data_IF_099372380583
#
_entry.id   IF_099372380583
#
_cell.length_a   1.000
_cell.length_b   1.000
_cell.length_c   1.000
_cell.angle_alpha   90.00
_cell.angle_beta   90.00
_cell.angle_gamma   90.00
#
_symmetry.space_group_name_H-M   'P 1'
#
loop_
_entity.id
_entity.type
_entity.pdbx_description
1 polymer ?
#
# COMPACT_ATOMS: atom_id res chain seq x y z
N UNK A 1 4.49 11.28 9.66
CA UNK A 1 3.50 11.22 8.47
C UNK A 1 3.38 10.02 7.82
N UNK A 2 2.39 9.72 6.95
CA UNK A 2 1.93 8.33 6.15
C UNK A 2 2.94 7.74 5.50
N UNK A 3 3.22 9.26 4.35
CA UNK A 3 4.87 8.66 3.90
C UNK A 3 5.86 7.48 4.86
N UNK A 4 6.25 8.46 5.88
CA UNK A 4 7.51 8.03 6.50
C UNK A 4 7.13 6.73 7.50
N UNK A 5 5.55 6.66 7.87
CA UNK A 5 5.03 4.64 8.29
C UNK A 5 5.18 4.09 7.09
N UNK A 6 5.05 3.82 6.05
CA UNK A 6 5.68 3.23 4.67
C UNK A 6 6.93 3.12 5.00
N UNK A 7 7.64 3.87 4.70
CA UNK A 7 9.52 4.16 4.60
C UNK A 7 9.84 3.27 5.59
N UNK A 8 9.42 2.73 7.03
CA UNK A 8 9.45 2.38 7.79
C UNK A 8 9.23 0.91 8.02
N UNK A 9 8.16 0.90 7.90
CA UNK A 9 7.83 -0.49 7.35
C UNK A 9 8.42 -1.30 6.07
N UNK A 10 8.83 -0.58 5.09
CA UNK A 10 9.66 -1.32 4.14
C UNK A 10 11.42 -1.23 4.67
N UNK A 11 11.68 -0.36 5.54
CA UNK A 11 12.93 -0.91 6.61
C UNK A 11 12.92 -2.21 7.24
N UNK A 12 11.77 -2.17 8.26
CA UNK A 12 11.57 -3.40 9.05
C UNK A 12 11.50 -4.59 8.27
N UNK A 13 10.66 -4.63 7.49
CA UNK A 13 10.39 -5.74 6.14
C UNK A 13 12.06 -6.01 5.32
N UNK A 14 12.80 -5.07 5.39
CA UNK A 14 13.91 -5.33 4.84
C UNK A 14 14.82 -6.17 6.05
N UNK A 15 15.05 -5.64 7.00
CA UNK A 15 15.49 -6.28 8.32
C UNK A 15 14.97 -7.73 8.54
N UNK A 16 13.52 -7.65 8.53
CA UNK A 16 12.70 -8.92 8.94
C UNK A 16 13.10 -10.46 7.74
N UNK A 17 13.44 -9.98 6.69
CA UNK A 17 13.14 -11.19 5.32
C UNK A 17 14.81 -11.30 4.99
N UNK A 18 15.28 -10.35 5.30
CA UNK A 18 16.78 -10.18 5.22
C UNK A 18 16.84 -10.07 3.23
N UNK A 19 17.56 -11.46 3.35
CA UNK A 19 17.69 -11.61 1.36
C UNK A 19 17.12 -12.42 0.78
N UNK A 20 15.61 -13.09 1.64
CA UNK A 20 14.26 -13.28 1.10
C UNK A 20 12.99 -12.19 0.51
N UNK A 21 13.90 -10.68 0.41
CA UNK A 21 12.85 -9.80 -0.22
C UNK A 21 14.07 -8.86 -0.94
N UNK A 22 13.08 -8.61 -1.86
CA UNK A 22 13.50 -7.69 -2.91
C UNK A 22 12.28 -6.33 -3.77
N UNK A 23 13.27 -5.78 -3.77
CA UNK A 23 12.08 -4.17 -4.14
C UNK A 23 12.48 -4.07 -5.29
N UNK A 24 11.44 -4.03 -6.24
CA UNK A 24 11.67 -3.96 -7.60
C UNK A 24 10.50 -3.11 -8.51
N UNK A 25 11.10 -2.18 -9.04
CA UNK A 25 9.95 -1.26 -9.65
C UNK A 25 11.08 -0.31 -10.91
N UNK A 26 10.38 0.96 -11.33
CA UNK A 26 10.89 1.95 -11.67
C UNK A 26 11.67 3.08 -11.07
N UNK A 27 12.61 3.50 -11.11
CA UNK A 27 14.11 4.73 -10.40
C UNK A 27 14.21 4.24 -8.86
N UNK A 28 13.66 2.72 -8.52
CA UNK A 28 14.00 2.21 -7.29
C UNK A 28 15.51 2.48 -6.61
N UNK A 29 16.42 2.59 -7.64
CA UNK A 29 17.78 2.76 -7.16
C UNK A 29 18.24 4.00 -7.08
N UNK A 30 17.13 5.03 -7.74
CA UNK A 30 17.43 6.90 -7.52
C UNK A 30 16.75 6.99 -6.25
N UNK A 31 15.41 6.97 -5.82
CA UNK A 31 14.77 7.04 -5.10
C UNK A 31 13.65 6.37 -4.94
N UNK A 32 13.07 5.77 -5.52
CA UNK A 32 11.99 5.13 -5.89
C UNK A 32 10.34 6.49 -5.90
N UNK A 33 9.17 6.53 -6.30
CA UNK A 33 8.32 7.05 -6.62
C UNK A 33 8.51 8.08 -5.16
N UNK A 34 8.14 9.81 -5.19
CA UNK A 34 8.30 10.29 -4.46
C UNK A 34 9.35 10.31 -2.88
N UNK A 35 10.45 9.75 -3.96
CA UNK A 35 11.56 9.60 -2.57
C UNK A 35 11.11 7.94 -1.70
N UNK A 36 10.52 6.99 -1.99
CA UNK A 36 10.01 6.29 -0.44
C UNK A 36 11.69 5.52 -0.97
N UNK A 37 12.34 5.46 -1.56
CA UNK A 37 13.18 4.27 -1.11
C UNK A 37 14.52 4.83 -0.27
N UNK A 38 14.32 6.30 -0.14
CA UNK A 38 16.03 7.17 0.54
C UNK A 38 16.23 6.48 1.74
N UNK A 39 15.49 6.07 2.18
CA UNK A 39 15.65 5.46 3.84
C UNK A 39 16.14 4.02 3.60
N UNK A 40 15.55 3.15 2.59
CA UNK A 40 16.12 1.84 2.68
C UNK A 40 17.68 2.19 2.33
N UNK A 41 18.27 2.77 1.10
CA UNK A 41 19.50 3.26 1.20
C UNK A 41 19.83 3.38 2.38
N UNK A 42 19.75 4.41 3.04
CA UNK A 42 20.29 4.99 4.26
C UNK A 42 20.27 3.75 5.41
N UNK A 43 19.85 3.18 5.18
CA UNK A 43 19.70 1.89 6.04
C UNK A 43 20.70 0.44 5.91
N UNK A 44 21.32 0.74 4.73
CA UNK A 44 22.55 -0.49 3.77
C UNK A 44 21.66 -1.36 3.17
N UNK A 45 20.30 -1.23 2.85
CA UNK A 45 19.56 -2.17 2.59
C UNK A 45 19.78 -1.41 0.52
N UNK A 46 20.55 -1.21 0.53
CA UNK A 46 20.44 -0.81 -1.72
C UNK A 46 20.56 -1.83 -2.46
N UNK A 47 21.44 -2.97 -1.77
CA UNK A 47 21.44 -4.06 -2.57
C UNK A 47 20.22 -4.77 -2.78
N UNK A 48 18.75 -4.51 -2.03
CA UNK A 48 17.69 -5.18 -2.30
C UNK A 48 16.62 -4.49 -3.35
N UNK A 49 17.70 -2.89 -3.66
CA UNK A 49 16.72 -2.60 -4.67
C UNK A 49 17.55 -2.85 -6.24
N UNK A 50 16.29 -3.34 -6.65
CA UNK A 50 16.24 -3.47 -8.33
C UNK A 50 15.39 -2.96 -9.21
N UNK A 51 16.18 -1.80 -10.38
CA UNK A 51 15.82 -0.98 -11.11
C UNK A 51 15.27 -1.66 -12.22
N UNK A 52 13.87 -1.56 -12.70
CA UNK A 52 13.12 -2.72 -13.71
C UNK A 52 12.98 -1.91 -15.48
N UNK A 53 13.10 -1.92 -16.19
CA UNK A 53 12.23 -1.47 -16.88
C UNK A 53 11.26 -0.80 -17.02
N UNK A 54 10.76 0.25 -18.28
CA UNK A 54 9.23 0.93 -17.79
C UNK A 54 8.30 0.21 -18.76
N UNK A 55 8.28 -1.21 -18.10
CA UNK A 55 7.04 -1.61 -18.56
C UNK A 55 6.55 -2.67 -17.19
N UNK A 56 5.19 -2.42 -17.00
CA UNK A 56 4.68 -2.73 -15.35
C UNK A 56 4.18 -4.22 -15.53
N UNK A 57 3.86 -4.90 -16.63
CA UNK A 57 3.89 -6.30 -16.97
C UNK A 57 5.05 -6.92 -16.28
N UNK A 58 6.23 -6.63 -17.15
CA UNK A 58 7.69 -7.24 -16.59
C UNK A 58 7.74 -7.18 -15.05
N UNK A 59 7.42 -6.28 -14.44
CA UNK A 59 7.99 -6.10 -12.96
C UNK A 59 6.73 -6.72 -12.50
N UNK A 60 5.64 -6.94 -12.57
CA UNK A 60 4.52 -7.93 -12.08
C UNK A 60 5.11 -9.51 -12.12
N UNK A 61 5.76 -9.62 -13.44
CA UNK A 61 5.86 -11.12 -13.82
C UNK A 61 7.13 -11.66 -13.31
N UNK A 62 7.77 -10.61 -13.23
CA UNK A 62 9.32 -10.78 -12.32
C UNK A 62 8.86 -11.01 -10.58
N UNK A 63 8.26 -9.95 -9.98
CA UNK A 63 7.88 -10.17 -8.87
C UNK A 63 7.22 -11.62 -8.29
N UNK A 64 6.76 -11.96 -9.65
CA UNK A 64 5.65 -13.47 -9.33
C UNK A 64 6.55 -14.33 -9.23
N UNK A 65 7.72 -14.50 -10.46
CA UNK A 65 8.38 -15.41 -10.31
C UNK A 65 9.08 -15.37 -9.43
N UNK A 66 9.91 -14.32 -8.52
CA UNK A 66 10.88 -14.46 -7.37
C UNK A 66 9.94 -14.68 -6.18
N UNK A 67 8.67 -14.73 -6.25
CA UNK A 67 7.85 -15.34 -5.33
C UNK A 67 7.55 -16.43 -5.22
N UNK A 68 7.23 -17.21 -6.51
CA UNK A 68 7.53 -19.13 -7.07
C UNK A 68 8.62 -19.68 -6.71
N UNK A 69 9.94 -18.58 -6.40
CA UNK A 69 11.24 -19.14 -6.18
C UNK A 69 11.51 -19.06 -4.87
N UNK A 70 10.53 -18.39 -3.99
CA UNK A 70 10.51 -18.36 -2.17
C UNK A 70 10.78 -16.86 -2.00
N UNK A 71 10.53 -16.16 -2.48
CA UNK A 71 10.96 -14.48 -1.99
C UNK A 71 9.39 -13.87 -1.33
N UNK A 72 9.68 -12.68 -1.03
CA UNK A 72 8.36 -11.77 -0.71
C UNK A 72 9.10 -10.93 -1.33
N UNK A 73 8.33 -10.53 -2.49
CA UNK A 73 9.56 -9.15 -2.91
C UNK A 73 8.28 -8.07 -2.97
N UNK A 74 8.72 -6.68 -2.84
CA UNK A 74 7.57 -5.75 -3.07
C UNK A 74 7.92 -5.42 -4.26
N UNK A 75 7.00 -5.05 -5.26
CA UNK A 75 6.80 -4.30 -6.68
C UNK A 75 6.25 -2.96 -6.53
N UNK A 76 6.84 -2.08 -6.83
CA UNK A 76 6.35 -1.14 -7.34
C UNK A 76 5.85 -0.25 -8.40
N UNK A 77 4.67 -0.05 -8.59
CA UNK A 77 4.30 0.23 -9.98
C UNK A 77 3.51 2.33 -9.77
N UNK A 78 4.14 3.17 -10.47
CA UNK A 78 4.83 3.84 -9.85
C UNK A 78 2.96 5.21 -9.51
N UNK A 79 2.52 4.72 -10.53
CA UNK A 79 1.16 5.65 -10.39
C UNK A 79 -0.67 4.38 -10.70
N UNK A 80 -1.22 4.48 -10.21
CA UNK A 80 -2.68 3.77 -10.16
C UNK A 80 -3.01 3.39 -11.27
N UNK A 81 -2.96 4.82 -12.58
CA UNK A 81 -3.34 4.14 -14.13
C UNK A 81 -2.83 3.33 -14.93
N UNK A 82 -1.16 3.18 -14.63
CA UNK A 82 -0.42 2.27 -14.68
C UNK A 82 -0.54 1.09 -14.55
N UNK A 83 -1.36 0.71 -13.56
CA UNK A 83 -1.62 -0.81 -13.15
C UNK A 83 -2.25 -1.20 -14.26
N UNK A 84 -3.30 -0.37 -15.26
CA UNK A 84 -4.02 -1.26 -16.25
C UNK A 84 -2.57 -2.28 -17.23
N UNK A 85 -1.37 -1.50 -17.42
CA UNK A 85 -0.73 -2.26 -18.14
C UNK A 85 -0.36 -3.44 -17.56
N UNK A 86 -0.04 -3.80 -16.17
CA UNK A 86 -0.10 -5.12 -15.32
C UNK A 86 -1.40 -5.80 -15.25
N UNK A 87 -2.49 -5.82 -15.79
CA UNK A 87 -3.99 -6.31 -15.56
C UNK A 87 -3.79 -7.51 -15.19
N UNK A 88 -3.45 -7.68 -16.85
CA UNK A 88 -3.27 -9.14 -17.36
C UNK A 88 -2.42 -10.39 -16.41
N UNK A 89 -1.27 -9.64 -16.08
CA UNK A 89 -0.05 -10.25 -15.10
C UNK A 89 -0.52 -10.41 -13.83
N UNK A 90 -1.29 -9.30 -13.08
CA UNK A 90 -2.11 -9.54 -11.70
C UNK A 90 -3.22 -10.77 -11.65
N UNK A 91 -3.97 -10.51 -12.62
CA UNK A 91 -5.25 -11.28 -12.59
C UNK A 91 -5.36 -12.52 -13.20
N UNK A 92 -4.88 -13.16 -14.64
CA UNK A 92 -4.62 -14.18 -14.99
C UNK A 92 -3.59 -15.06 -14.65
N UNK A 93 -2.58 -14.29 -13.93
CA UNK A 93 -1.69 -14.81 -13.76
C UNK A 93 -1.20 -14.59 -12.41
N UNK A 94 -0.80 -14.08 -11.42
CA UNK A 94 -0.26 -14.03 -9.79
C UNK A 94 -1.67 -14.20 -9.14
N UNK A 95 -3.19 -13.51 -9.51
CA UNK A 95 -4.05 -13.96 -8.56
C UNK A 95 -4.62 -15.52 -8.68
N UNK A 96 -4.45 -15.93 -9.64
CA UNK A 96 -5.00 -17.29 -9.76
C UNK A 96 -4.06 -18.38 -9.90
N UNK A 97 -2.64 -18.49 -9.44
CA UNK A 97 -1.75 -19.64 -9.35
C UNK A 97 -2.00 -20.28 -7.97
N UNK A 98 -2.74 -20.12 -6.66
CA UNK A 98 -3.06 -20.85 -5.66
C UNK A 98 -4.28 -21.50 -5.84
N UNK A 99 -5.29 -20.84 -6.84
CA UNK A 99 -6.74 -22.00 -7.02
C UNK A 99 -6.13 -23.10 -8.32
N UNK A 100 -5.02 -22.49 -9.27
CA UNK A 100 -5.19 -22.90 -9.98
C UNK A 100 -3.83 -24.40 -9.63
N UNK A 101 -3.05 -23.94 -8.97
CA UNK A 101 -1.73 -25.30 -8.62
C UNK A 101 -1.42 -25.26 -7.19
N UNK A 102 -1.88 -24.58 -6.11
CA UNK A 102 -2.24 -24.58 -4.70
C UNK A 102 -0.68 -23.70 -4.36
N UNK A 103 0.04 -22.74 -5.71
CA UNK A 103 0.75 -22.21 -5.09
C UNK A 103 0.51 -20.86 -4.53
N UNK A 104 1.88 -20.65 -3.36
CA UNK A 104 2.14 -19.64 -3.13
C UNK A 104 2.65 -18.21 -3.61
N UNK A 105 1.89 -17.06 -3.56
CA UNK A 105 2.54 -15.48 -4.77
C UNK A 105 2.58 -14.60 -3.20
N UNK A 106 3.71 -15.11 -2.55
CA UNK A 106 3.67 -13.93 -1.52
C UNK A 106 4.45 -12.68 -1.93
N UNK A 107 3.29 -11.82 -2.81
CA UNK A 107 3.76 -10.01 -3.39
C UNK A 107 3.23 -9.62 -2.91
N UNK A 108 3.59 -8.15 -2.35
CA UNK A 108 3.17 -6.97 -2.11
C UNK A 108 3.83 -6.36 -3.53
N UNK A 109 2.23 -5.36 -3.78
CA UNK A 109 2.02 -4.46 -4.60
C UNK A 109 1.78 -2.78 -4.17
N UNK A 110 3.00 -2.18 -4.29
CA UNK A 110 2.74 -0.90 -3.55
C UNK A 110 2.24 -0.21 -5.15
N UNK A 111 1.19 0.73 -4.54
CA UNK A 111 0.46 1.55 -5.55
C UNK A 111 0.49 3.05 -5.39
N UNK A 112 1.10 3.99 -5.60
CA UNK A 112 0.58 5.53 -5.35
C UNK A 112 -0.44 5.72 -6.23
N UNK A 113 -1.45 6.39 -5.56
CA UNK A 113 -2.53 6.73 -6.71
C UNK A 113 -3.36 8.01 -5.86
N UNK A 114 -4.09 7.99 -6.58
CA UNK A 114 -5.10 9.51 -6.17
C UNK A 114 -4.64 10.91 -6.21
N UNK A 115 -5.41 12.26 -6.26
CA UNK A 115 -4.96 13.43 -6.53
C UNK A 115 -4.20 13.84 -5.79
N UNK A 116 -4.03 15.11 -5.88
CA UNK A 116 -2.91 16.00 -4.90
C UNK A 116 -1.62 16.66 -5.76
N UNK A 117 -1.07 15.83 -6.77
CA UNK A 117 0.11 16.15 -7.33
C UNK A 117 0.31 16.80 -8.54
N UNK A 118 -1.27 17.58 -8.77
CA UNK A 118 -1.48 17.99 -9.69
C UNK A 118 -0.75 18.14 -11.34
N UNK A 119 -0.38 16.53 -11.02
CA UNK A 119 0.23 15.94 -12.31
C UNK A 119 -0.71 15.28 -13.45
N UNK A 120 -1.78 16.39 -13.62
CA UNK A 120 -2.63 15.85 -14.90
C UNK A 120 -3.82 14.67 -14.61
N UNK A 121 -4.63 13.83 -15.29
CA UNK A 121 -5.35 13.24 -15.60
C UNK A 121 -4.92 11.82 -15.39
N UNK A 122 -3.22 11.44 -15.91
CA UNK A 122 -3.01 10.19 -16.12
C UNK A 122 -2.24 9.62 -14.59
N UNK A 123 -2.39 10.51 -13.74
CA UNK A 123 -1.71 10.27 -12.61
C UNK A 123 -2.28 10.48 -11.55
N UNK A 124 -3.44 10.46 -11.71
CA UNK A 124 -4.56 10.62 -10.37
C UNK A 124 -5.57 10.23 -10.09
N UNK A 125 -5.86 8.42 -11.16
CA UNK A 125 -6.66 7.41 -11.12
C UNK A 125 -6.79 6.55 -10.02
N UNK A 126 -7.84 6.58 -9.42
CA UNK A 126 -8.11 5.79 -7.99
C UNK A 126 -8.58 4.03 -8.57
N UNK A 127 -7.83 3.51 -8.43
CA UNK A 127 -8.51 2.04 -9.12
C UNK A 127 -8.69 0.74 -8.21
N UNK A 128 -9.29 1.32 -7.10
CA UNK A 128 -9.38 0.35 -6.22
C UNK A 128 -10.04 -1.22 -6.77
N UNK A 129 -11.68 -0.37 -7.51
CA UNK A 129 -12.72 -1.36 -8.19
C UNK A 129 -12.64 -2.01 -9.28
N UNK A 130 -11.27 -1.94 -9.96
CA UNK A 130 -11.02 -2.65 -10.73
C UNK A 130 -10.38 -3.91 -10.32
N UNK A 131 -9.86 -4.02 -9.33
CA UNK A 131 -9.12 -5.20 -8.60
C UNK A 131 -10.17 -6.18 -7.49
N UNK A 132 -10.87 -5.03 -6.55
CA UNK A 132 -11.39 -5.52 -5.38
C UNK A 132 -12.82 -6.56 -5.71
N UNK A 133 -13.11 -6.69 -7.19
CA UNK A 133 -13.77 -7.78 -7.88
C UNK A 133 -13.23 -9.18 -8.01
N UNK A 134 -11.70 -8.83 -8.27
CA UNK A 134 -11.03 -10.25 -8.67
C UNK A 134 -11.05 -11.26 -7.69
N UNK A 135 -11.05 -12.30 -7.58
CA UNK A 135 -10.65 -13.29 -6.55
C UNK A 135 -9.56 -13.41 -6.66
N UNK A 136 -8.60 -13.76 -5.93
CA UNK A 136 -7.14 -14.07 -5.57
C UNK A 136 -6.11 -12.95 -5.18
N UNK A 137 -7.29 -12.03 -5.61
CA UNK A 137 -6.05 -10.78 -4.84
C UNK A 137 -6.47 -9.77 -3.35
N UNK A 138 -5.76 -9.95 -2.77
CA UNK A 138 -6.11 -9.10 -1.52
C UNK A 138 -5.59 -7.43 -1.66
N UNK A 139 -6.82 -6.44 -1.47
CA UNK A 139 -6.93 -5.00 -1.66
C UNK A 139 -6.55 -4.45 -0.57
N UNK A 140 -5.68 -2.98 -0.27
CA UNK A 140 -5.62 -2.44 0.93
C UNK A 140 -5.69 -1.04 0.95
N UNK A 141 -6.00 -0.51 1.32
CA UNK A 141 -5.85 0.88 1.12
C UNK A 141 -6.06 1.63 2.52
N UNK A 142 -5.01 1.99 3.17
CA UNK A 142 -5.01 2.65 4.63
C UNK A 142 -5.26 4.09 4.72
N UNK A 143 -6.09 4.58 5.79
CA UNK A 143 -6.24 5.91 6.14
C UNK A 143 -5.39 6.45 6.56
N UNK A 144 -4.81 5.91 7.57
CA UNK A 144 -3.70 6.64 8.42
C UNK A 144 -2.34 5.84 8.49
N UNK A 145 -1.68 6.92 8.82
CA UNK A 145 -0.03 6.22 9.30
C UNK A 145 -0.10 5.03 10.50
N UNK A 146 -0.57 4.64 11.12
CA UNK A 146 -0.91 3.34 11.63
C UNK A 146 -1.10 2.67 10.70
N UNK A 147 -2.67 2.55 10.11
CA UNK A 147 -2.73 1.39 9.22
C UNK A 147 -1.75 1.08 8.26
N UNK A 148 -1.35 2.45 7.56
CA UNK A 148 -0.32 2.11 6.41
C UNK A 148 1.00 1.55 7.04
N UNK A 149 1.72 1.77 8.28
CA UNK A 149 2.74 0.28 8.84
C UNK A 149 2.07 -0.88 9.15
N UNK A 150 0.65 -0.80 9.40
CA UNK A 150 0.52 -2.48 9.94
C UNK A 150 0.14 -3.19 8.89
N UNK A 151 -0.59 -2.37 8.30
CA UNK A 151 -0.92 -3.27 6.93
C UNK A 151 0.00 -3.58 5.79
N UNK A 152 0.93 -2.85 5.59
CA UNK A 152 1.91 -3.33 5.13
C UNK A 152 3.17 -4.44 5.75
N UNK A 153 3.37 -3.77 6.58
CA UNK A 153 3.80 -5.67 7.51
C UNK A 153 3.13 -6.71 7.41
N UNK A 154 1.75 -6.69 7.58
CA UNK A 154 0.73 -7.94 7.24
C UNK A 154 0.92 -8.00 5.61
N UNK A 155 0.94 -7.01 4.83
CA UNK A 155 0.70 -7.78 3.59
C UNK A 155 2.17 -8.60 2.97
N UNK A 156 3.19 -8.13 3.64
CA UNK A 156 4.51 -8.68 3.08
C UNK A 156 4.83 -10.41 3.99
N UNK A 157 3.64 -10.42 5.04
CA UNK A 157 3.34 -11.81 5.59
C UNK A 157 2.75 -12.55 4.58
N UNK A 158 1.87 -12.08 4.36
CA UNK A 158 0.91 -12.77 3.70
C UNK A 158 1.19 -13.99 2.49
N UNK A 159 0.74 -14.93 2.10
CA UNK A 159 1.24 -16.01 1.17
C UNK A 159 0.62 -15.60 0.18
N UNK A 160 -0.78 -14.89 -0.39
CA UNK A 160 -1.66 -14.19 -1.18
C UNK A 160 -0.77 -13.19 -1.99
N UNK A 161 -0.99 -12.60 -3.24
CA UNK A 161 -0.68 -11.44 -4.04
C UNK A 161 -1.40 -10.03 -3.22
N UNK A 162 -0.87 -9.11 -2.60
CA UNK A 162 -1.37 -7.78 -1.96
C UNK A 162 -1.27 -6.97 -2.62
N UNK A 163 -2.20 -6.10 -3.63
CA UNK A 163 -2.10 -4.76 -3.98
C UNK A 163 -2.46 -3.46 -2.84
N UNK A 164 -1.34 -3.00 -2.33
CA UNK A 164 -1.02 -1.68 -1.17
C UNK A 164 -1.38 -0.48 -2.02
N UNK A 165 -2.37 -0.20 -1.95
CA UNK A 165 -3.04 1.23 -2.39
C UNK A 165 -2.40 2.55 -1.72
N UNK A 166 -1.51 3.30 -2.01
CA UNK A 166 -1.30 4.62 -1.39
C UNK A 166 -1.96 5.70 -1.49
N UNK A 167 -2.50 6.69 -1.28
CA UNK A 167 -3.01 7.67 -1.50
C UNK A 167 -2.19 8.86 -1.17
N UNK A 168 -1.72 9.20 -2.44
CA UNK A 168 -0.52 10.23 -2.26
C UNK A 168 -0.99 11.59 -1.62
N UNK A 169 -2.44 11.73 -1.59
CA UNK A 169 -3.13 13.02 -0.90
C UNK A 169 -2.45 13.02 0.65
N UNK A 170 -2.21 11.71 0.98
CA UNK A 170 -1.56 11.23 2.70
C UNK A 170 -0.34 11.68 2.67
N UNK A 171 0.18 11.91 1.73
CA UNK A 171 2.35 11.32 2.16
C UNK A 171 2.50 12.66 3.14
N UNK A 172 1.82 13.82 3.21
CA UNK A 172 1.94 14.67 3.72
C UNK A 172 3.33 15.82 3.08
N UNK A 173 3.33 15.65 1.84
CA UNK A 173 4.54 16.08 0.80
C UNK A 173 4.43 17.85 1.41
N UNK A 174 5.62 18.24 1.18
CA UNK A 174 5.46 19.82 1.40
C UNK A 174 4.75 20.46 -0.21
N UNK A 175 4.19 21.85 0.83
CA UNK A 175 3.13 22.30 -0.70
C UNK A 175 2.12 21.43 -1.11
N UNK A 176 1.92 21.02 -0.72
CA UNK A 176 0.30 19.45 -1.12
C UNK A 176 -0.73 20.30 -0.76
N UNK A 177 -1.83 20.24 -1.61
CA UNK A 177 -2.53 21.43 -1.41
C UNK A 177 -3.98 20.75 -0.81
N UNK A 178 -3.55 22.16 0.26
CA UNK A 178 -4.74 21.67 1.33
C UNK A 178 -6.45 21.42 1.68
N UNK A 179 -6.75 20.86 0.44
CA UNK A 179 -8.30 20.63 0.46
C UNK A 179 -8.54 19.78 1.93
N UNK A 180 -7.91 19.28 2.00
CA UNK A 180 -8.37 17.77 2.62
C UNK A 180 -7.11 17.49 4.06
N UNK A 181 -6.49 18.22 4.44
CA UNK A 181 -5.56 18.34 5.36
C UNK A 181 -4.97 18.80 6.01
N UNK A 182 -5.18 18.55 6.93
CA UNK A 182 -4.15 18.20 7.98
C UNK A 182 -2.80 17.60 7.77
N UNK A 183 -1.69 18.09 8.24
CA UNK A 183 -0.82 16.91 7.79
C UNK A 183 -0.86 15.82 8.87
N UNK A 184 -1.53 14.68 8.97
CA UNK A 184 -1.71 13.34 9.60
C UNK A 184 -0.34 13.29 10.38
N UNK A 185 0.40 13.83 11.55
CA UNK A 185 0.72 13.27 12.29
C UNK A 185 0.57 12.36 13.67
N UNK A 186 0.68 11.21 13.56
CA UNK A 186 0.76 10.33 14.51
C UNK A 186 1.75 9.49 14.71
N UNK A 187 2.13 9.58 16.12
CA UNK A 187 3.47 8.29 16.39
C UNK A 187 3.27 7.19 16.10
N UNK A 188 3.82 6.13 14.99
CA UNK A 188 3.80 4.92 14.82
C UNK A 188 4.04 3.89 16.11
N UNK A 189 3.13 2.95 16.36
CA UNK A 189 3.86 2.00 16.59
C UNK A 189 4.49 1.01 16.66
N UNK A 190 5.36 0.63 16.58
CA UNK A 190 6.07 -0.36 15.70
C UNK A 190 5.88 -1.95 15.92
N UNK A 191 5.70 -2.16 17.08
CA UNK A 191 5.77 -3.45 18.20
C UNK A 191 4.92 -4.11 17.15
N UNK A 192 5.02 -5.71 17.09
CA UNK A 192 4.71 -6.56 15.85
C UNK A 192 2.81 -6.85 17.06
N UNK A 193 1.73 -6.79 16.10
CA UNK A 193 0.73 -6.77 16.55
C UNK A 193 0.34 -8.21 16.96
N UNK A 194 0.22 -8.57 18.36
CA UNK A 194 -0.03 -9.82 18.90
C UNK A 194 -1.95 -9.89 19.44
N UNK A 195 -2.25 -10.45 18.75
CA UNK A 195 -3.45 -11.16 18.58
C UNK A 195 -4.37 -11.03 17.58
N UNK A 196 -5.51 -11.16 17.98
CA UNK A 196 -6.78 -10.27 17.13
C UNK A 196 -7.25 -9.10 17.74
N UNK A 197 -7.11 -8.20 16.66
CA UNK A 197 -7.36 -6.76 17.35
C UNK A 197 -8.59 -6.31 16.55
N UNK A 198 -8.99 -5.73 18.02
CA UNK A 198 -10.79 -5.36 17.64
C UNK A 198 -10.28 -3.90 18.33
N UNK A 199 -9.59 -3.83 18.65
CA UNK A 199 -9.24 -2.26 19.76
C UNK A 199 -8.97 -1.22 18.50
N UNK A 200 -9.93 -0.17 18.18
CA UNK A 200 -10.08 0.88 17.39
C UNK A 200 -8.41 1.45 16.76
N UNK A 201 -7.34 1.41 16.53
CA UNK A 201 -6.18 1.72 16.68
C UNK A 201 -5.18 1.54 15.73
N UNK A 202 -5.58 -0.41 15.72
CA UNK A 202 -4.56 -0.99 15.10
C UNK A 202 -5.64 -1.79 14.02
N UNK A 203 -5.06 -2.16 12.62
CA UNK A 203 -6.16 -2.57 11.69
C UNK A 203 -5.24 -4.45 11.30
N UNK A 204 -5.97 -5.35 11.06
CA UNK A 204 -5.56 -6.29 10.55
C UNK A 204 -6.04 -6.47 8.83
N UNK A 205 -5.58 -7.06 8.38
CA UNK A 205 -6.14 -7.63 6.73
C UNK A 205 -7.56 -8.20 6.81
N UNK A 206 -8.64 -7.77 6.16
CA UNK A 206 -9.83 -8.63 6.02
C UNK A 206 -10.68 -8.22 7.31
N UNK A 207 -10.22 -6.72 7.83
CA UNK A 207 -11.28 -6.17 9.40
C UNK A 207 -11.48 -4.98 9.04
N UNK A 208 -12.65 -4.28 8.83
CA UNK A 208 -12.65 -2.53 9.05
C UNK A 208 -12.48 -2.12 10.62
N UNK A 209 -11.95 -1.18 10.41
CA UNK A 209 -11.80 -0.36 11.93
C UNK A 209 -12.81 0.45 11.91
N UNK A 210 -13.46 1.06 13.25
CA UNK A 210 -14.19 1.12 13.98
C UNK A 210 -13.61 2.64 13.94
N UNK A 211 -13.68 3.97 13.33
CA UNK A 211 -12.86 5.19 13.81
C UNK A 211 -14.03 6.09 14.56
N UNK A 212 -15.32 5.60 14.50
CA UNK A 212 -16.00 6.94 15.07
C UNK A 212 -17.69 5.85 15.51
N UNK A 213 -17.79 5.26 16.73
CA UNK A 213 -19.35 4.97 17.15
C UNK A 213 -20.28 6.11 17.19
N UNK A 214 -21.39 5.34 16.49
CA UNK A 214 -22.65 5.77 16.42
C UNK A 214 -23.87 5.17 16.19
N UNK A 215 -24.99 5.46 16.23
CA UNK A 215 -26.28 4.78 15.77
C UNK A 215 -26.97 4.87 15.40
N UNK A 216 -27.29 6.17 14.10
CA UNK A 216 -28.16 6.83 13.35
C UNK A 216 -27.59 6.10 11.51
N UNK A 217 -26.61 5.90 11.66
CA UNK A 217 -25.70 5.84 9.83
C UNK A 217 -24.63 5.52 10.11
N UNK A 218 -24.11 4.21 9.27
CA UNK A 218 -22.75 4.14 9.29
C UNK A 218 -22.42 4.47 7.82
N UNK A 219 -20.77 5.21 7.59
CA UNK A 219 -20.24 5.66 6.43
C UNK A 219 -19.13 4.47 6.59
N UNK A 220 -19.18 3.74 5.09
CA UNK A 220 -17.72 3.31 4.39
C UNK A 220 -16.98 3.74 4.24
N UNK A 221 -15.61 3.85 4.02
CA UNK A 221 -14.61 4.82 3.29
C UNK A 221 -13.47 4.39 3.89
N UNK A 222 -12.46 4.43 2.59
CA UNK A 222 -11.10 4.37 2.76
C UNK A 222 -10.01 5.41 2.34
N UNK A 223 -8.70 4.88 2.30
CA UNK A 223 -7.54 6.13 2.52
C UNK A 223 -7.92 7.31 2.89
N UNK A 224 -8.13 8.65 1.94
CA UNK A 224 -8.18 10.26 1.73
C UNK A 224 -9.37 10.21 2.42
N UNK A 225 -10.62 9.30 2.04
CA UNK A 225 -11.85 10.09 2.01
C UNK A 225 -12.25 9.71 3.47
N UNK A 226 -11.60 8.77 3.98
CA UNK A 226 -11.60 8.71 6.09
C UNK A 226 -11.96 10.29 6.51
N UNK A 227 -10.83 10.94 6.47
CA UNK A 227 -10.73 12.08 6.98
C UNK A 227 -11.76 13.31 6.84
N UNK A 228 -12.34 13.14 5.52
CA UNK A 228 -13.52 13.95 4.96
C UNK A 228 -14.59 13.43 5.43
N UNK A 229 -14.75 11.75 5.54
CA UNK A 229 -16.15 11.87 6.77
C UNK A 229 -16.14 11.63 7.67
N UNK A 230 -14.64 11.48 8.43
CA UNK A 230 -14.82 12.24 9.93
C UNK A 230 -14.97 13.58 10.12
N UNK A 231 -14.80 14.61 9.42
CA UNK A 231 -14.98 15.40 9.40
C UNK A 231 -16.22 15.81 9.34
N UNK A 232 -16.98 15.39 8.61
CA UNK A 232 -18.83 15.49 8.34
C UNK A 232 -19.36 14.94 9.40
N UNK A 233 -18.92 13.77 9.59
CA UNK A 233 -19.75 13.21 11.27
C UNK A 233 -19.51 14.25 12.02
N UNK A 234 -17.86 14.93 12.42
CA UNK A 234 -18.29 15.98 13.40
C UNK A 234 -18.68 16.83 13.03
N UNK A 235 -19.04 17.41 11.66
CA UNK A 235 -20.41 18.52 11.52
C UNK A 235 -21.86 18.11 12.18
N UNK A 236 -22.10 16.74 11.21
CA UNK A 236 -23.21 16.45 11.92
C UNK A 236 -23.61 16.42 13.39
N UNK A 237 -22.69 16.51 14.37
CA UNK A 237 -22.74 15.86 15.33
C UNK A 237 -23.80 17.56 16.12
N UNK A 238 -23.49 18.32 15.69
CA UNK A 238 -23.41 19.69 16.06
C UNK A 238 -24.69 19.82 16.06
N UNK A 239 -25.68 18.86 15.55
CA UNK A 239 -27.05 19.62 14.96
C UNK A 239 -28.06 18.43 16.00
#
# INVERSE_FOLDING_TARGET
TYSRAIQQAMCDIAEHYGDSTIFMGEDMEVAGAFGMNIPLKANGHQDKLLDMPLCEAVIIHSATGAALAGMRPMAEIQFGGFAALAHNALLNNAAMLRWRWGASVPMTVRIPLGARTRSGPFHANMIESWYANDPGLVVVAPGTPQDAYDLLMESAALDDPVLFLEHIGLYGLRGGMTGWGQNINQKVDTEPVKGAINSGTRLKIGKAGVVRGGRDVTLVTWGAMLHVAKQAADELAKD
#
